data_IF_676792712727
#
_entry.id   IF_676792712727
#
_cell.length_a   1.000
_cell.length_b   1.000
_cell.length_c   1.000
_cell.angle_alpha   90.00
_cell.angle_beta   90.00
_cell.angle_gamma   90.00
#
_symmetry.space_group_name_H-M   'P 1'
#
loop_
_entity.id
_entity.type
_entity.pdbx_description
1 polymer ?
#
# COMPACT_ATOMS: atom_id res chain seq x y z
N UNK A 1 11.22 -13.44 -7.47
CA UNK A 1 10.41 -12.75 -6.68
C UNK A 1 8.70 -12.79 -6.70
N UNK A 2 7.74 -13.57 -5.96
CA UNK A 2 6.61 -13.48 -5.97
C UNK A 2 5.86 -12.05 -6.13
N UNK A 3 4.77 -11.86 -7.31
CA UNK A 3 4.38 -10.60 -7.57
C UNK A 3 4.24 -9.85 -5.95
N UNK A 4 3.53 -10.69 -4.93
CA UNK A 4 2.77 -10.06 -4.18
C UNK A 4 4.43 -9.21 -2.96
N UNK A 5 4.72 -10.14 -3.32
CA UNK A 5 6.39 -9.92 -2.51
C UNK A 5 6.80 -8.58 -3.08
N UNK A 6 7.22 -8.31 -4.34
CA UNK A 6 7.16 -7.24 -5.09
C UNK A 6 6.61 -6.05 -4.79
N UNK A 7 5.29 -6.43 -4.55
CA UNK A 7 4.63 -5.19 -4.24
C UNK A 7 4.53 -4.68 -3.18
N UNK A 8 4.99 -5.48 -2.22
CA UNK A 8 4.99 -4.83 -0.87
C UNK A 8 6.45 -4.06 -0.55
N UNK A 9 7.43 -5.18 -1.11
CA UNK A 9 8.83 -4.39 -1.13
C UNK A 9 8.34 -2.29 -1.99
N UNK A 10 7.78 -2.91 -3.16
CA UNK A 10 7.69 -1.26 -3.72
C UNK A 10 7.03 -0.44 -2.85
N UNK A 11 5.94 -0.89 -1.87
CA UNK A 11 5.50 0.17 -1.07
C UNK A 11 6.26 0.08 -0.03
N UNK A 12 7.39 0.07 0.46
CA UNK A 12 8.55 0.59 1.23
C UNK A 12 9.98 0.82 0.99
N UNK A 13 9.26 1.89 -0.54
CA UNK A 13 10.26 2.74 -1.34
C UNK A 13 10.40 3.70 -0.07
N UNK A 14 11.45 4.82 -0.15
CA UNK A 14 11.33 6.02 0.49
C UNK A 14 10.51 7.10 -0.13
N UNK A 15 10.39 6.95 -1.56
CA UNK A 15 9.62 8.03 -2.31
C UNK A 15 8.01 7.54 -2.44
N UNK A 16 8.16 6.12 -2.97
CA UNK A 16 6.48 5.70 -2.22
C UNK A 16 6.41 6.02 -0.95
N UNK A 17 6.99 6.45 -0.16
CA UNK A 17 6.17 6.14 0.99
C UNK A 17 5.81 7.85 1.17
N UNK A 18 6.87 8.86 0.94
CA UNK A 18 6.81 10.21 0.97
C UNK A 18 5.46 10.88 0.08
N UNK A 19 5.18 9.93 -1.24
CA UNK A 19 4.32 10.33 -2.13
C UNK A 19 2.89 9.90 -1.37
N UNK A 20 2.90 9.10 -0.40
CA UNK A 20 1.60 8.12 -0.25
C UNK A 20 0.91 9.20 1.13
N UNK A 21 2.26 9.99 1.59
CA UNK A 21 1.74 10.59 2.76
C UNK A 21 1.44 11.74 2.46
N UNK A 22 2.00 12.82 1.05
CA UNK A 22 1.17 13.48 0.70
C UNK A 22 -0.03 13.58 0.26
N UNK A 23 -0.29 12.51 -0.83
CA UNK A 23 -1.20 12.37 -1.09
C UNK A 23 -2.51 11.91 -0.10
N UNK A 24 -2.22 10.86 0.52
CA UNK A 24 -3.44 10.47 2.05
C UNK A 24 -3.48 11.79 2.64
N UNK A 25 -2.29 12.55 3.17
CA UNK A 25 -2.73 13.33 4.15
C UNK A 25 -3.94 14.21 3.08
N UNK A 26 -3.81 15.04 2.12
CA UNK A 26 -4.74 15.68 1.65
C UNK A 26 -6.48 14.60 1.20
N UNK A 27 -6.10 13.92 1.06
CA UNK A 27 -6.99 12.85 1.20
C UNK A 27 -7.77 13.03 2.39
N UNK A 28 -6.85 12.38 3.82
CA UNK A 28 -7.59 12.95 5.41
C UNK A 28 -8.10 13.95 5.64
N UNK A 29 -7.44 14.92 4.94
CA UNK A 29 -7.46 16.05 5.33
C UNK A 29 -8.84 16.96 4.93
N UNK A 30 -8.93 16.67 3.18
CA UNK A 30 -10.34 16.39 2.88
C UNK A 30 -11.79 15.98 3.43
N UNK A 31 -11.54 14.65 3.57
CA UNK A 31 -12.46 13.58 4.58
C UNK A 31 -12.81 13.96 5.66
N UNK A 32 -11.83 14.56 6.66
CA UNK A 32 -11.94 14.51 7.80
C UNK A 32 -11.57 16.00 8.39
N UNK A 33 -11.72 16.96 7.85
CA UNK A 33 -11.78 18.49 8.17
C UNK A 33 -11.14 18.76 9.08
N UNK A 34 -10.00 18.12 9.38
CA UNK A 34 -9.60 18.25 10.91
C UNK A 34 -7.82 19.30 11.03
N UNK A 35 -7.58 19.72 12.33
CA UNK A 35 -6.30 20.59 12.35
C UNK A 35 -5.10 19.69 11.41
N UNK A 36 -4.10 19.95 11.20
CA UNK A 36 -3.53 19.52 10.63
C UNK A 36 -2.20 18.52 11.45
N UNK A 37 -1.69 18.76 12.88
CA UNK A 37 -0.95 17.78 13.72
C UNK A 37 -1.85 16.37 13.81
N UNK A 38 -3.00 16.56 14.33
CA UNK A 38 -3.87 15.29 14.58
C UNK A 38 -3.78 14.26 13.17
N UNK A 39 -4.11 15.15 12.31
CA UNK A 39 -4.16 14.73 10.11
C UNK A 39 -2.78 13.67 10.19
N UNK A 40 -1.83 14.60 10.56
CA UNK A 40 -0.40 13.86 10.52
C UNK A 40 -0.05 12.78 11.29
N UNK A 41 -0.43 12.94 12.08
CA UNK A 41 0.01 11.50 13.07
C UNK A 41 -0.92 10.29 12.65
N UNK A 42 -2.52 10.62 12.62
CA UNK A 42 -3.05 9.66 11.94
C UNK A 42 -2.59 8.96 10.85
N UNK A 43 -2.14 9.95 9.75
CA UNK A 43 -1.78 9.40 8.70
C UNK A 43 -0.11 9.07 8.52
N UNK A 44 0.47 9.45 9.36
CA UNK A 44 1.67 8.51 10.13
C UNK A 44 1.79 7.07 10.57
N UNK A 45 0.84 6.89 11.46
CA UNK A 45 0.46 6.03 12.01
C UNK A 45 -0.40 4.83 10.78
N UNK A 46 -0.73 5.56 10.32
CA UNK A 46 -1.28 4.43 9.28
C UNK A 46 -0.55 3.82 8.19
N UNK A 47 0.19 4.92 7.95
CA UNK A 47 1.63 4.30 6.81
C UNK A 47 2.98 3.34 7.88
N UNK A 48 3.25 3.87 8.54
CA UNK A 48 4.16 2.75 9.76
C UNK A 48 3.35 1.45 9.95
N UNK A 49 1.60 1.25 9.77
CA UNK A 49 1.09 0.10 10.08
C UNK A 49 0.84 -0.59 8.90
N UNK A 50 0.83 0.15 7.89
CA UNK A 50 1.25 -0.51 6.50
C UNK A 50 2.59 -0.80 5.79
N UNK A 51 3.66 0.18 6.34
CA UNK A 51 4.78 -0.41 5.93
C UNK A 51 5.26 -1.60 7.25
N UNK A 52 5.35 -1.86 8.45
CA UNK A 52 5.25 -2.66 9.28
C UNK A 52 4.71 -3.91 8.87
N UNK A 53 3.53 -4.13 8.31
CA UNK A 53 2.91 -5.02 8.33
C UNK A 53 3.58 -5.70 6.66
N UNK A 54 3.70 -4.81 6.03
CA UNK A 54 4.69 -5.10 4.60
C UNK A 54 6.21 -5.57 4.29
N UNK A 55 6.86 -5.27 5.54
CA UNK A 55 8.14 -5.36 6.18
C UNK A 55 7.83 -6.63 6.71
N UNK A 56 7.12 -7.20 7.86
CA UNK A 56 6.86 -8.25 8.41
C UNK A 56 6.44 -9.68 7.58
N UNK A 57 5.42 -9.32 6.48
CA UNK A 57 5.22 -9.62 5.57
C UNK A 57 6.16 -10.58 4.44
N UNK A 58 7.09 -9.63 4.32
CA UNK A 58 8.13 -9.86 3.15
C UNK A 58 9.30 -10.62 4.27
N UNK A 59 9.54 -10.25 5.17
CA UNK A 59 10.42 -10.55 5.91
C UNK A 59 10.15 -11.93 7.01
N UNK A 60 8.84 -12.61 6.68
CA UNK A 60 8.82 -13.72 7.38
C UNK A 60 9.23 -15.15 6.33
N UNK A 61 9.28 -14.45 5.10
CA UNK A 61 9.36 -15.43 4.08
C UNK A 61 8.31 -16.55 3.64
N UNK A 62 6.93 -16.23 4.22
CA UNK A 62 5.88 -16.85 3.91
C UNK A 62 5.39 -16.48 2.68
N UNK A 63 6.13 -15.56 1.54
CA UNK A 63 5.96 -15.13 0.68
C UNK A 63 6.58 -16.05 -0.79
N UNK A 64 7.37 -16.50 0.20
CA UNK A 64 8.08 -17.77 -0.73
C UNK A 64 9.55 -17.46 -1.01
N UNK A 65 10.57 -18.18 -1.55
CA UNK A 65 11.83 -17.85 -1.78
C UNK A 65 11.88 -17.38 -3.04
N UNK A 66 12.38 -16.01 -3.32
CA UNK A 66 12.82 -15.63 -4.70
C UNK A 66 13.00 -17.07 -5.16
N UNK A 67 12.44 -17.22 -6.70
CA UNK A 67 12.66 -18.01 -7.85
C UNK A 67 14.28 -17.94 -8.28
N UNK A 68 15.13 -18.28 -7.45
CA UNK A 68 16.68 -18.28 -7.50
C UNK A 68 16.93 -19.52 -7.72
N UNK A 69 16.74 -20.53 -9.33
CA UNK A 69 17.74 -20.78 -9.63
C UNK A 69 16.80 -22.42 -9.31
N UNK A 70 16.45 -22.76 -10.35
CA UNK A 70 15.40 -24.54 -10.22
C UNK A 70 14.70 -24.64 -11.08
N UNK A 71 14.64 -24.71 -12.71
CA UNK A 71 14.59 -25.50 -13.94
C UNK A 71 14.85 -25.08 -15.07
N UNK A 72 15.84 -25.80 -16.10
CA UNK A 72 15.87 -25.80 -17.17
C UNK A 72 14.81 -25.90 -17.79
N UNK A 73 14.14 -25.07 -18.42
CA UNK A 73 13.24 -25.13 -19.80
C UNK A 73 11.74 -24.62 -19.59
N UNK A 74 11.65 -24.21 -18.74
CA UNK A 74 9.91 -23.47 -19.39
C UNK A 74 10.30 -21.91 -18.51
N UNK A 75 10.12 -20.88 -19.22
CA UNK A 75 9.46 -19.70 -18.73
C UNK A 75 8.35 -20.13 -18.24
N UNK A 76 7.95 -19.53 -16.99
CA UNK A 76 6.83 -19.78 -15.99
C UNK A 76 6.57 -18.24 -16.30
N UNK A 77 5.69 -17.55 -17.41
CA UNK A 77 4.99 -17.00 -17.90
C UNK A 77 3.88 -16.73 -16.68
N UNK A 78 4.36 -15.52 -15.58
CA UNK A 78 3.69 -15.22 -14.59
C UNK A 78 2.58 -13.99 -15.07
N UNK A 79 1.31 -15.17 -15.47
CA UNK A 79 0.69 -14.24 -16.30
C UNK A 79 -0.07 -13.12 -15.38
N UNK A 80 -0.12 -12.25 -16.57
CA UNK A 80 -0.64 -10.64 -15.85
C UNK A 80 -2.03 -10.70 -15.19
N UNK A 81 -2.61 -12.10 -14.63
CA UNK A 81 -3.47 -12.12 -13.64
C UNK A 81 -3.15 -12.39 -12.34
N UNK A 82 -2.07 -12.83 -12.38
CA UNK A 82 -1.14 -12.93 -11.06
C UNK A 82 -0.79 -11.92 -10.48
N UNK A 83 0.09 -11.09 -11.36
CA UNK A 83 0.22 -9.66 -10.79
C UNK A 83 -0.71 -8.74 -10.04
N UNK A 84 -2.15 -8.68 -10.97
CA UNK A 84 -3.40 -8.35 -10.66
C UNK A 84 -3.99 -8.57 -9.58
N UNK A 85 -3.61 -9.91 -9.63
CA UNK A 85 -4.28 -10.38 -8.09
C UNK A 85 -3.71 -10.22 -6.81
N UNK A 86 -2.18 -10.09 -6.63
CA UNK A 86 -0.98 -9.93 -5.86
C UNK A 86 -1.38 -8.22 -5.87
N UNK A 87 -1.51 -7.86 -6.75
CA UNK A 87 -2.46 -5.87 -6.51
C UNK A 87 -2.98 -5.69 -5.59
N UNK A 88 -4.06 -6.60 -6.11
CA UNK A 88 -5.38 -6.48 -5.39
C UNK A 88 -5.73 -6.61 -4.00
N UNK A 89 -4.80 -7.94 -3.52
CA UNK A 89 -4.75 -8.36 -2.63
C UNK A 89 -4.22 -7.59 -1.60
N UNK A 90 -2.61 -7.46 -2.02
CA UNK A 90 -1.54 -6.20 -1.22
C UNK A 90 -2.67 -5.02 -1.16
N UNK A 91 -2.93 -4.51 -2.14
CA UNK A 91 -4.17 -3.17 -1.68
C UNK A 91 -5.62 -3.32 -0.86
N UNK A 92 -6.22 -4.34 -1.04
CA UNK A 92 -6.94 -4.51 -0.17
C UNK A 92 -6.97 -4.97 1.51
N UNK A 93 -5.73 -5.42 1.90
CA UNK A 93 -5.43 -5.98 2.93
C UNK A 93 -4.71 -4.80 3.99
N UNK A 94 -3.64 -3.66 2.93
CA UNK A 94 -2.96 -2.20 3.11
C UNK A 94 -4.52 -1.75 3.32
N UNK A 95 -5.28 -1.13 2.67
CA UNK A 95 -6.44 -0.25 2.96
C UNK A 95 -7.78 -0.65 3.85
N UNK A 96 -7.73 -2.07 4.19
CA UNK A 96 -7.98 -2.36 5.68
C UNK A 96 -7.52 -2.21 6.82
N UNK A 97 -6.33 -2.56 7.10
CA UNK A 97 -5.49 -2.28 8.35
C UNK A 97 -5.27 -0.45 8.43
N UNK A 98 -5.33 0.52 6.98
CA UNK A 98 -5.52 1.93 6.96
C UNK A 98 -6.58 1.97 8.02
N UNK A 99 -7.51 2.21 7.02
CA UNK A 99 -9.12 2.12 7.90
C UNK A 99 -9.65 1.96 8.98
N UNK A 100 -8.94 0.45 9.11
CA UNK A 100 -9.49 0.22 10.55
C UNK A 100 -8.56 0.92 11.64
N UNK A 101 -7.14 1.88 11.25
CA UNK A 101 -6.37 2.54 12.59
C UNK A 101 -6.95 3.75 12.35
N UNK A 102 -7.48 4.71 11.13
CA UNK A 102 -8.05 5.75 10.96
C UNK A 102 -9.33 5.40 12.10
N UNK A 103 -10.12 4.72 11.79
CA UNK A 103 -11.27 4.53 12.32
C UNK A 103 -10.98 4.54 14.13
N UNK A 104 -10.11 3.66 14.45
CA UNK A 104 -9.87 3.83 15.97
C UNK A 104 -9.27 4.83 16.16
N UNK A 105 -8.80 5.65 15.71
CA UNK A 105 -7.86 7.08 15.74
C UNK A 105 -9.26 8.03 15.95
N UNK A 106 -10.44 7.27 15.17
CA UNK A 106 -11.24 8.76 14.98
C UNK A 106 -12.25 8.33 16.16
N UNK A 107 -12.53 7.05 16.55
CA UNK A 107 -13.57 7.03 17.12
C UNK A 107 -12.89 7.29 19.13
N UNK A 108 -11.51 6.69 19.12
CA UNK A 108 -11.32 7.10 20.42
C UNK A 108 -10.29 9.05 20.82
N UNK A 109 -9.47 9.23 19.53
CA UNK A 109 -9.36 10.61 19.70
C UNK A 109 -10.39 11.85 19.46
N UNK A 110 -11.52 11.54 18.90
CA UNK A 110 -12.42 12.78 18.44
C UNK A 110 -13.83 12.54 18.96
N UNK A 111 -14.14 11.25 18.21
CA UNK A 111 -16.16 11.10 18.73
C UNK A 111 -16.07 9.40 18.55
N UNK A 112 -16.99 8.66 19.46
CA UNK A 112 -17.27 7.59 19.68
C UNK A 112 -17.98 6.59 18.87
N UNK A 113 -18.90 7.58 18.57
CA UNK A 113 -20.21 7.59 17.50
C UNK A 113 -19.42 7.49 15.90
N UNK A 114 -18.23 7.71 15.47
CA UNK A 114 -17.64 8.12 14.48
C UNK A 114 -17.83 6.28 13.66
N UNK A 115 -18.64 7.16 12.04
CA UNK A 115 -18.68 6.29 11.10
C UNK A 115 -18.04 6.88 9.39
N UNK A 116 -17.80 5.84 9.13
CA UNK A 116 -16.75 6.43 7.96
C UNK A 116 -18.29 6.78 6.64
N UNK A 117 -18.78 7.53 6.23
CA UNK A 117 -19.24 7.81 5.15
C UNK A 117 -18.81 7.16 3.81
N UNK A 118 -19.85 6.72 2.97
CA UNK A 118 -19.36 6.19 1.85
C UNK A 118 -18.38 6.81 0.88
N UNK A 119 -18.80 8.03 0.38
CA UNK A 119 -17.78 8.77 -0.50
C UNK A 119 -16.55 9.25 0.57
N UNK A 120 -16.43 9.28 1.57
CA UNK A 120 -15.33 9.10 2.34
C UNK A 120 -14.24 7.96 2.00
N UNK A 121 -15.05 6.78 2.11
CA UNK A 121 -14.04 5.64 1.84
C UNK A 121 -14.05 5.21 0.53
N UNK A 122 -14.72 5.69 -0.41
CA UNK A 122 -14.02 5.62 -1.87
C UNK A 122 -13.46 6.76 -2.13
N UNK A 123 -13.12 7.84 -1.74
CA UNK A 123 -12.12 8.54 -2.32
C UNK A 123 -11.15 8.30 -1.62
N UNK A 124 -10.64 7.80 0.05
CA UNK A 124 -9.57 7.20 0.63
C UNK A 124 -8.97 5.93 0.00
N UNK A 125 -10.17 5.03 -0.64
CA UNK A 125 -9.83 3.86 -1.55
C UNK A 125 -8.92 4.31 -3.10
N UNK A 126 -9.67 5.28 -3.62
CA UNK A 126 -8.95 5.75 -4.76
C UNK A 126 -7.85 6.10 -4.34
N UNK A 127 -7.77 6.96 -3.71
CA UNK A 127 -6.31 8.24 -3.34
C UNK A 127 -5.10 6.66 -3.14
N UNK A 128 -5.49 5.11 -2.08
CA UNK A 128 -4.74 4.26 -1.85
C UNK A 128 -4.22 3.39 -3.19
N UNK A 129 -5.42 3.20 -4.02
CA UNK A 129 -4.75 2.54 -4.99
C UNK A 129 -4.18 3.03 -6.19
N UNK A 130 -4.52 4.71 -6.19
CA UNK A 130 -3.77 5.21 -6.89
C UNK A 130 -2.21 5.46 -6.15
N UNK A 131 -1.79 5.57 -5.18
CA UNK A 131 -0.25 5.39 -4.30
C UNK A 131 0.04 4.21 -4.70
N UNK A 132 -0.73 3.07 -5.07
CA UNK A 132 -0.33 1.49 -4.49
C UNK A 132 0.32 1.67 -6.27
N UNK A 133 -0.14 2.23 -6.89
CA UNK A 133 -0.40 2.05 -8.43
C UNK A 133 1.61 2.67 -8.69
N UNK A 134 1.51 3.47 -8.32
CA UNK A 134 2.70 4.70 -8.74
C UNK A 134 3.77 4.03 -7.77
N UNK A 135 3.11 3.38 -6.82
CA UNK A 135 4.84 2.81 -6.14
C UNK A 135 4.97 1.43 -7.20
N UNK A 136 4.24 0.52 -7.70
CA UNK A 136 4.63 -0.84 -8.39
C UNK A 136 5.10 -0.37 -9.45
N UNK A 137 4.23 1.03 -10.28
CA UNK A 137 5.27 1.41 -11.65
C UNK A 137 6.28 1.98 -11.34
N UNK A 138 6.94 2.70 -10.65
CA UNK A 138 7.96 3.56 -9.91
C UNK A 138 8.86 2.24 -9.86
N UNK A 139 8.70 1.29 -8.85
CA UNK A 139 9.75 -0.17 -8.73
C UNK A 139 9.98 -0.50 -10.07
N UNK A 140 9.28 -0.89 -10.99
CA UNK A 140 9.19 -1.52 -12.10
C UNK A 140 10.40 -0.39 -12.96
N UNK A 141 9.62 0.99 -13.01
CA UNK A 141 11.04 1.37 -13.45
C UNK A 141 12.33 1.14 -13.03
N UNK A 142 12.51 1.43 -11.89
CA UNK A 142 13.92 1.08 -11.20
C UNK A 142 14.78 0.29 -11.31
N UNK A 143 13.39 -1.11 -11.68
CA UNK A 143 14.35 -2.53 -12.09
C UNK A 143 15.23 -2.78 -13.76
N UNK A 144 14.13 -1.42 -14.29
CA UNK A 144 14.71 -1.46 -15.67
C UNK A 144 13.80 -2.18 -16.95
N UNK A 145 12.84 -2.32 -16.07
CA UNK A 145 11.45 -3.21 -17.13
C UNK A 145 11.03 -1.80 -18.44
N UNK A 146 11.38 -0.98 -18.11
CA UNK A 146 10.98 0.64 -19.11
C UNK A 146 12.28 0.49 -20.32
N UNK A 147 13.47 0.38 -19.76
CA UNK A 147 14.49 1.08 -20.44
C UNK A 147 14.25 0.37 -22.56
N UNK A 148 14.45 1.60 -22.78
CA UNK A 148 14.14 1.49 -24.26
C UNK A 148 15.78 1.07 -24.94
N UNK A 149 16.19 -0.10 -25.47
CA UNK A 149 17.22 -0.33 -25.89
C UNK A 149 17.58 0.08 -27.00
#
# INVERSE_FOLDING_TARGET
>A
MSPLAWTLQAMLDPAALALSLLVKWWTVWFVLGRNFSRTTAMVIGALLLTAGFSWLSWSSGALGPELQGGSSGREEHLSSFSWFVAWGLAGVVTLALETSWLRFCMARLVRSDWRWRHYDRAGYALAHFACLAAAVVYGLWQAGAFRVS
#
